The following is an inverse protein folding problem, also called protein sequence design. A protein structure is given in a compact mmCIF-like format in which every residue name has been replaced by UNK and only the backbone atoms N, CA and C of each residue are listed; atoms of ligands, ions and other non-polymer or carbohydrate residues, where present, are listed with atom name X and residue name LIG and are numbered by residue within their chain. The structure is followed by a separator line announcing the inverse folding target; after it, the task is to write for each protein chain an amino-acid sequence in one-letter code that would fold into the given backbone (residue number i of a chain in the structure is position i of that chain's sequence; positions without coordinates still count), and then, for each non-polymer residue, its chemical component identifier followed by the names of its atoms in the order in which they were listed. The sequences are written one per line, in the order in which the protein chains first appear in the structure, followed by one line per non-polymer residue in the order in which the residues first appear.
data_IF_512952844697
#
_entry.id   IF_512952844697
#
_cell.length_a   1.000
_cell.length_b   1.000
_cell.length_c   1.000
_cell.angle_alpha   90.00
_cell.angle_beta   90.00
_cell.angle_gamma   90.00
#
_symmetry.space_group_name_H-M   'P 1'
#
loop_
_entity.id
_entity.type
_entity.pdbx_description
1 polymer ?
#
# COMPACT_ATOMS: atom_id res chain seq x y z
N UNK A 1 -1.46 5.62 5.00
CA UNK A 1 0.05 5.41 5.18
C UNK A 1 0.82 4.71 4.48
N UNK A 2 2.02 4.98 3.65
CA UNK A 2 2.88 4.29 2.55
C UNK A 2 3.69 3.53 2.89
N UNK A 3 4.11 2.86 4.42
CA UNK A 3 4.93 2.28 4.67
C UNK A 3 4.44 0.60 5.18
N UNK A 4 4.72 -0.30 4.99
CA UNK A 4 4.26 -1.37 5.02
C UNK A 4 4.32 -1.69 6.45
N UNK A 5 5.59 -1.45 7.35
CA UNK A 5 5.94 -1.87 8.87
C UNK A 5 4.90 -1.14 9.92
N UNK A 6 4.61 0.33 9.25
CA UNK A 6 3.60 1.08 10.36
C UNK A 6 2.28 1.00 9.64
N UNK A 7 2.08 0.54 8.76
CA UNK A 7 0.55 0.03 8.26
C UNK A 7 0.35 -1.24 9.21
N UNK A 8 1.08 -2.21 9.04
CA UNK A 8 0.83 -3.73 9.87
C UNK A 8 0.66 -2.73 11.82
N UNK A 9 1.56 -2.32 12.08
CA UNK A 9 1.09 -1.22 13.50
C UNK A 9 0.32 -0.94 13.69
N UNK A 10 -0.55 -0.54 12.68
CA UNK A 10 -1.64 1.20 13.12
C UNK A 10 -3.17 0.03 12.46
N UNK A 11 -2.72 -1.08 12.44
CA UNK A 11 -3.85 -2.61 12.27
C UNK A 11 -3.89 -3.07 13.28
N UNK A 12 -2.44 -3.61 13.93
CA UNK A 12 -2.70 -4.10 15.10
C UNK A 12 -3.57 -3.25 16.36
N UNK A 13 -2.95 -2.09 16.46
CA UNK A 13 -3.36 -1.09 17.09
C UNK A 13 -5.22 -0.55 17.09
N UNK A 14 -5.17 -0.50 15.76
CA UNK A 14 -7.03 -0.44 15.20
C UNK A 14 -7.69 -1.85 15.88
N UNK A 15 -6.72 -3.12 16.02
CA UNK A 15 -7.49 -4.01 16.43
C UNK A 15 -7.56 -4.14 17.71
N UNK A 16 -6.59 -3.07 18.60
CA UNK A 16 -7.02 -2.89 20.15
C UNK A 16 -7.71 -1.80 20.47
N UNK A 17 -8.10 -0.61 19.47
CA UNK A 17 -9.35 -0.06 20.06
C UNK A 17 -10.64 -0.22 19.06
N UNK A 18 -11.18 -1.35 18.95
CA UNK A 18 -11.68 -1.98 18.18
C UNK A 18 -12.43 -1.28 16.66
N UNK A 19 -11.68 -0.77 16.27
CA UNK A 19 -11.26 -0.07 15.01
C UNK A 19 -11.18 -0.26 13.90
N UNK A 20 -10.88 -1.70 14.02
CA UNK A 20 -10.26 -2.66 12.67
C UNK A 20 -11.01 -2.84 11.66
N UNK A 21 -12.45 -2.77 11.89
CA UNK A 21 -13.10 -2.79 10.44
C UNK A 21 -13.51 -1.61 9.76
N UNK A 22 -13.24 -0.23 10.45
CA UNK A 22 -13.01 0.70 9.87
C UNK A 22 -11.45 0.96 9.12
N UNK A 23 -10.96 0.48 9.34
CA UNK A 23 -9.35 0.40 8.75
C UNK A 23 -9.34 -0.50 7.68
N UNK A 24 -9.93 -1.71 7.31
CA UNK A 24 -9.79 -2.68 6.48
C UNK A 24 -11.13 -2.14 5.86
N UNK A 25 -12.17 -1.82 5.62
CA UNK A 25 -12.78 -0.46 4.66
C UNK A 25 -11.73 0.11 3.86
N UNK A 26 -10.95 0.99 4.83
CA UNK A 26 -10.07 2.12 4.26
C UNK A 26 -9.02 1.12 2.92
N UNK A 27 -8.51 -0.08 3.56
CA UNK A 27 -7.66 -0.96 2.77
C UNK A 27 -8.32 -1.75 1.37
N UNK A 28 -9.25 -2.42 1.90
CA UNK A 28 -10.53 -1.97 0.25
C UNK A 28 -10.87 -1.20 -0.53
N UNK A 29 -11.41 0.10 -0.01
CA UNK A 29 -10.98 1.25 -1.02
C UNK A 29 -9.91 1.41 -1.72
N UNK A 30 -8.55 1.34 -1.30
CA UNK A 30 -7.48 1.07 -1.47
C UNK A 30 -7.41 0.17 -2.78
N UNK A 31 -7.97 -1.25 -2.70
CA UNK A 31 -7.55 -1.95 -3.45
C UNK A 31 -8.70 -1.28 -4.67
N UNK A 32 -9.83 -1.33 -4.47
CA UNK A 32 -10.38 -0.76 -5.75
C UNK A 32 -9.91 0.64 -6.49
N UNK A 33 -9.58 1.80 -5.80
CA UNK A 33 -8.92 2.39 -6.43
C UNK A 33 -7.99 2.12 -7.17
N UNK A 34 -7.02 0.88 -7.12
CA UNK A 34 -5.54 0.62 -7.49
C UNK A 34 -5.93 -0.21 -9.16
N UNK A 35 -7.59 -0.66 -9.13
CA UNK A 35 -7.93 -1.49 -10.48
C UNK A 35 -8.72 0.03 -11.26
N UNK A 36 -9.00 0.80 -10.57
CA UNK A 36 -9.50 1.85 -11.06
C UNK A 36 -8.07 2.88 -12.00
N UNK A 37 -6.80 2.81 -10.95
CA UNK A 37 -5.80 3.23 -11.99
C UNK A 37 -5.44 2.59 -13.02
N UNK A 38 -5.67 0.83 -12.51
CA UNK A 38 -5.23 -0.20 -14.06
C UNK A 38 -6.16 -0.53 -15.12
N UNK A 39 -7.39 0.52 -14.77
CA UNK A 39 -8.43 0.41 -15.95
C UNK A 39 -8.40 1.70 -16.99
N UNK A 40 -8.28 3.03 -16.46
CA UNK A 40 -7.46 3.84 -16.63
C UNK A 40 -6.34 3.70 -17.62
N UNK A 41 -5.20 2.92 -17.05
CA UNK A 41 -4.49 2.74 -17.61
C UNK A 41 -4.18 1.78 -19.09
N UNK A 42 -5.28 1.10 -19.45
CA UNK A 42 -5.68 0.13 -20.42
C UNK A 42 -6.57 1.02 -21.09
N UNK A 43 -7.44 2.34 -20.85
CA UNK A 43 -8.19 2.77 -21.79
C UNK A 43 -7.54 3.78 -22.42
N UNK A 44 -6.47 4.49 -21.73
CA UNK A 44 -5.49 5.52 -22.72
C UNK A 44 -4.48 4.55 -23.45
N UNK A 45 -3.72 2.83 -22.73
CA UNK A 45 -3.32 2.41 -23.79
C UNK A 45 -4.64 2.33 -25.24
N UNK A 46 -5.30 1.76 -25.34
CA UNK A 46 -6.39 1.56 -26.36
C UNK A 46 -6.88 2.66 -27.29
N UNK A 47 -7.14 4.04 -26.72
CA UNK A 47 -7.92 4.72 -26.99
C UNK A 47 -7.09 6.20 -27.10
N UNK A 48 -6.07 6.55 -26.66
CA UNK A 48 -5.16 7.31 -26.63
C UNK A 48 -4.13 7.41 -27.63
N UNK A 49 -4.01 6.51 -28.41
CA UNK A 49 -3.11 6.69 -29.65
C UNK A 49 -4.06 6.41 -30.96
N UNK A 50 -5.62 6.75 -30.22
CA UNK A 50 -6.22 7.64 -31.63
C UNK A 50 -6.32 8.74 -31.90
N UNK A 51 -5.09 9.26 -31.61
CA UNK A 51 -4.89 10.61 -31.65
C UNK A 51 -4.94 11.11 -33.61
N UNK A 52 -5.65 11.37 -34.25
CA UNK A 52 -5.64 11.64 -35.54
C UNK A 52 -4.28 12.20 -35.81
N UNK A 53 -3.09 12.68 -35.06
CA UNK A 53 -1.86 13.32 -35.36
C UNK A 53 -0.56 12.60 -35.43
N UNK A 54 -0.77 10.77 -34.75
CA UNK A 54 0.88 10.38 -35.22
C UNK A 54 0.44 9.80 -36.14
N UNK A 55 1.39 10.32 -36.78
CA UNK A 55 1.90 10.06 -38.37
C UNK A 55 3.39 9.02 -37.65
N UNK A 56 2.86 7.38 -37.11
CA UNK A 56 4.11 6.35 -37.19
C UNK A 56 4.25 6.13 -38.73
N UNK A 57 4.91 6.54 -39.28
CA UNK A 57 5.67 6.28 -40.26
C UNK A 57 5.90 4.57 -40.65
N UNK A 58 5.23 3.72 -40.89
CA UNK A 58 5.15 2.41 -40.85
C UNK A 58 5.44 2.38 -42.30
N UNK A 59 6.59 2.42 -42.66
CA UNK A 59 7.21 1.92 -44.08
C UNK A 59 7.11 0.27 -44.23
N UNK A 60 6.25 0.72 -45.85
CA UNK A 60 6.03 -0.78 -46.55
C UNK A 60 7.10 -1.27 -46.35
N UNK A 61 8.19 -2.32 -46.01
CA UNK A 61 8.76 -2.82 -46.61
C UNK A 61 8.15 -4.22 -47.76
N UNK A 62 7.84 -4.16 -48.83
CA UNK A 62 7.44 -5.36 -49.23
C UNK A 62 8.88 -5.86 -50.25
N UNK A 63 9.23 -7.50 -49.41
CA UNK A 63 10.25 -8.04 -49.73
C UNK A 63 11.12 -8.36 -50.75
N UNK A 64 12.37 -8.70 -50.52
CA UNK A 64 13.13 -9.17 -51.63
C UNK A 64 14.01 -10.54 -50.77
N UNK A 65 14.10 -11.98 -51.09
CA UNK A 65 14.67 -12.81 -50.75
C UNK A 65 16.05 -13.03 -51.26
N UNK A 66 17.00 -13.57 -50.24
CA UNK A 66 18.40 -14.45 -50.60
C UNK A 66 19.98 -13.56 -49.69
N UNK A 67 20.31 -15.07 -49.02
CA UNK A 67 21.88 -14.94 -48.88
C UNK A 67 22.40 -14.63 -47.73
N UNK A 68 22.62 -15.19 -46.87
CA UNK A 68 24.09 -16.11 -45.86
C UNK A 68 25.04 -14.87 -45.77
N UNK A 69 25.10 -15.39 -44.41
CA UNK A 69 26.71 -15.33 -44.08
C UNK A 69 27.35 -14.11 -43.50
N UNK A 70 27.42 -13.76 -42.50
CA UNK A 70 28.77 -13.63 -41.70
C UNK A 70 28.33 -13.10 -40.17
N UNK A 71 28.85 -14.13 -38.80
CA UNK A 71 29.43 -13.49 -37.71
C UNK A 71 29.37 -12.06 -37.23
N UNK A 72 28.78 -11.13 -36.42
CA UNK A 72 28.86 -10.90 -35.19
C UNK A 72 28.46 -10.63 -34.18
N UNK A 73 29.18 -10.86 -33.08
CA UNK A 73 28.56 -10.64 -31.14
C UNK A 73 27.65 -9.47 -31.34
N UNK A 74 26.85 -9.14 -31.07
CA UNK A 74 25.88 -8.48 -30.40
C UNK A 74 24.86 -9.42 -29.28
N UNK A 75 24.79 -8.88 -27.59
CA UNK A 75 24.10 -9.03 -27.01
C UNK A 75 22.83 -8.74 -26.80
N UNK A 76 21.83 -9.11 -28.16
CA UNK A 76 20.48 -8.59 -27.92
C UNK A 76 19.44 -9.21 -26.95
N UNK A 77 19.66 -7.86 -25.95
CA UNK A 77 18.70 -7.89 -24.93
C UNK A 77 17.50 -8.21 -25.88
N UNK A 78 16.82 -9.35 -25.58
CA UNK A 78 15.17 -9.23 -26.18
C UNK A 78 14.04 -8.56 -25.02
N UNK A 79 14.30 -7.70 -25.91
CA UNK A 79 12.95 -6.63 -25.37
C UNK A 79 12.10 -7.38 -25.39
N UNK A 80 11.50 -7.98 -24.71
CA UNK A 80 10.01 -8.91 -24.55
C UNK A 80 9.02 -8.04 -25.03
N UNK A 81 8.66 -7.46 -26.01
CA UNK A 81 7.27 -6.44 -26.57
C UNK A 81 6.33 -7.22 -25.44
N UNK A 82 5.86 -5.97 -24.50
CA UNK A 82 5.11 -6.18 -23.29
C UNK A 82 3.95 -6.53 -24.95
N UNK A 83 3.08 -7.48 -24.15
CA UNK A 83 1.66 -8.21 -24.62
C UNK A 83 1.08 -6.30 -24.23
N UNK A 84 0.09 -6.07 -25.20
CA UNK A 84 -0.35 -4.53 -25.70
C UNK A 84 -1.63 -4.58 -24.75
N UNK A 85 -2.45 -4.28 -23.88
CA UNK A 85 -3.78 -4.27 -23.58
C UNK A 85 -5.05 -4.82 -24.63
N UNK A 86 -5.72 -5.37 -24.19
CA UNK A 86 -7.10 -5.83 -25.22
C UNK A 86 -8.05 -5.09 -24.56
N UNK A 87 -9.59 -5.36 -24.99
CA UNK A 87 -10.54 -5.00 -24.73
C UNK A 87 -11.11 -5.77 -23.49
N UNK A 88 -10.29 -7.43 -23.79
CA UNK A 88 -10.99 -8.33 -23.25
C UNK A 88 -10.44 -7.88 -21.71
N UNK A 89 -8.62 -7.04 -21.76
CA UNK A 89 -8.28 -6.95 -20.35
C UNK A 89 -9.26 -5.63 -19.54
N UNK A 90 -9.58 -4.74 -20.35
CA UNK A 90 -10.67 -3.78 -19.61
C UNK A 90 -12.07 -4.55 -19.21
N UNK A 91 -12.68 -5.03 -19.83
CA UNK A 91 -13.57 -6.30 -19.24
C UNK A 91 -13.50 -6.72 -17.96
N UNK A 92 -12.28 -7.65 -18.36
CA UNK A 92 -11.90 -8.16 -17.00
C UNK A 92 -11.90 -7.61 -15.84
N UNK A 93 -11.17 -6.23 -15.83
CA UNK A 93 -10.85 -5.25 -14.57
C UNK A 93 -11.52 -4.76 -14.51
N UNK A 94 -12.80 -4.17 -15.19
CA UNK A 94 -14.01 -3.81 -14.80
C UNK A 94 -14.84 -4.94 -13.86
N UNK A 95 -15.00 -6.03 -14.34
CA UNK A 95 -15.80 -7.07 -13.21
C UNK A 95 -15.25 -7.14 -11.98
N UNK A 96 -13.75 -7.03 -12.27
CA UNK A 96 -12.90 -7.07 -10.79
C UNK A 96 -13.31 -5.95 -9.99
N UNK A 97 -13.26 -4.89 -10.38
CA UNK A 97 -13.61 -3.15 -9.81
C UNK A 97 -15.12 -3.91 -9.09
N UNK A 98 -15.88 -4.62 -9.93
CA UNK A 98 -17.73 -4.88 -9.69
C UNK A 98 -17.42 -5.85 -8.41
N UNK A 99 -16.63 -6.84 -8.34
CA UNK A 99 -16.40 -7.70 -7.36
C UNK A 99 -15.85 -7.26 -6.47
N UNK A 100 -14.79 -6.73 -6.49
CA UNK A 100 -14.52 -5.35 -4.46
C UNK A 100 -15.65 -4.54 -4.66
N UNK A 101 -16.02 -3.73 -5.22
CA UNK A 101 -17.44 -2.93 -4.80
C UNK A 101 -18.53 -3.34 -4.05
N UNK A 102 -19.07 -4.62 -4.61
CA UNK A 102 -19.79 -5.61 -4.04
C UNK A 102 -19.63 -5.82 -2.83
N UNK A 103 -18.52 -7.01 -2.60
CA UNK A 103 -17.79 -6.89 -1.59
C UNK A 103 -17.61 -6.03 -0.17
N UNK A 104 -17.47 -4.65 -0.70
CA UNK A 104 -16.80 -3.51 -0.04
C UNK A 104 -18.66 -3.32 0.73
N UNK A 105 -19.46 -3.37 -0.37
CA UNK A 105 -21.09 -2.28 -0.30
C UNK A 105 -21.38 -3.62 0.95
N UNK A 106 -21.67 -5.21 0.45
CA UNK A 106 -22.24 -6.37 1.52
C UNK A 106 -21.46 -6.48 2.76
N UNK A 107 -20.12 -6.34 3.00
CA UNK A 107 -19.62 -6.77 4.29
C UNK A 107 -19.63 -5.56 4.87
N UNK A 108 -19.25 -4.12 4.76
CA UNK A 108 -19.15 -3.17 5.47
C UNK A 108 -20.30 -1.75 5.22
N UNK A 109 -20.57 -1.88 4.55
CA UNK A 109 -21.70 -0.95 4.42
C UNK A 109 -23.21 -1.09 4.39
N UNK A 110 -23.17 -2.17 4.54
CA UNK A 110 -24.70 -3.10 4.45
C UNK A 110 -24.88 -3.16 6.40
N UNK A 111 -26.33 -2.94 6.53
CA UNK A 111 -26.52 -2.68 7.78
C UNK A 111 -26.75 -4.18 8.73
N UNK A 112 -26.80 -5.19 7.46
CA UNK A 112 -26.14 -7.18 8.13
C UNK A 112 -25.41 -6.93 7.67
N UNK A 113 -24.48 -6.54 7.25
CA UNK A 113 -22.89 -6.75 6.65
C UNK A 113 -21.89 -7.09 8.25
N UNK A 114 -21.09 -8.22 7.79
CA UNK A 114 -20.63 -8.77 9.10
C UNK A 114 -19.70 -7.71 9.37
N UNK A 115 -18.94 -6.84 8.95
CA UNK A 115 -18.22 -5.79 9.49
C UNK A 115 -18.89 -4.26 9.17
N UNK A 116 -19.91 -4.77 9.35
CA UNK A 116 -20.76 -3.13 9.24
C UNK A 116 -20.37 -1.97 9.82
N UNK A 117 -19.84 -0.91 9.50
CA UNK A 117 -19.17 0.18 9.78
C UNK A 117 -20.19 1.31 9.98
N UNK A 118 -20.15 1.85 11.05
CA UNK A 118 -21.01 3.61 11.20
C UNK A 118 -20.70 4.82 10.04
N UNK A 119 -21.49 4.58 9.05
CA UNK A 119 -21.66 5.30 8.15
C UNK A 119 -23.00 6.37 7.77
N UNK A 120 -22.86 7.56 6.88
CA UNK A 120 -23.99 7.37 6.86
C UNK A 120 -25.07 6.92 5.77
N UNK A 121 -26.03 6.77 5.44
CA UNK A 121 -27.02 5.81 5.44
C UNK A 121 -27.42 6.34 3.76
N UNK A 122 -26.96 7.51 3.75
CA UNK A 122 -27.15 7.94 2.17
C UNK A 122 -25.87 7.81 1.19
N UNK A 123 -24.36 7.70 2.43
CA UNK A 123 -23.36 7.18 1.14
C UNK A 123 -23.74 5.90 0.90
N UNK A 124 -23.96 5.01 1.72
CA UNK A 124 -24.12 3.85 1.47
C UNK A 124 -25.41 3.37 0.18
N UNK A 125 -26.59 4.07 0.64
CA UNK A 125 -27.59 3.97 -0.84
C UNK A 125 -26.83 4.31 -2.02
N UNK A 126 -26.37 5.53 -2.23
CA UNK A 126 -25.33 5.52 -3.11
C UNK A 126 -24.37 4.59 -4.48
N UNK A 127 -23.88 4.56 -3.23
CA UNK A 127 -22.64 3.35 -3.79
C UNK A 127 -23.55 1.96 -4.34
N UNK A 128 -24.91 1.78 -3.62
CA UNK A 128 -25.65 0.79 -3.94
C UNK A 128 -26.05 0.97 -5.15
N UNK A 129 -26.86 1.88 -5.60
CA UNK A 129 -27.23 2.57 -6.66
C UNK A 129 -26.51 2.28 -7.85
N UNK A 130 -25.19 2.48 -7.46
CA UNK A 130 -23.89 2.96 -8.76
C UNK A 130 -24.13 1.40 -8.59
N UNK A 131 -23.95 0.37 -7.29
CA UNK A 131 -23.85 -1.17 -8.69
C UNK A 131 -24.71 -1.82 -9.09
N UNK A 132 -25.73 -1.54 -8.70
CA UNK A 132 -27.46 -1.69 -9.05
C UNK A 132 -27.11 -1.55 -10.82
N UNK A 133 -27.12 -0.14 -10.89
CA UNK A 133 -26.84 0.15 -12.70
C UNK A 133 -25.89 -0.83 -13.14
N UNK A 134 -25.08 -0.98 -12.89
CA UNK A 134 -23.69 -1.89 -13.22
C UNK A 134 -24.13 -3.45 -13.43
N UNK A 135 -24.87 -3.72 -12.72
CA UNK A 135 -25.34 -5.14 -12.72
C UNK A 135 -26.89 -5.11 -13.38
N UNK A 136 -27.39 -4.10 -13.37
CA UNK A 136 -28.24 -3.83 -14.95
C UNK A 136 -28.02 -3.93 -16.72
N UNK A 137 -26.60 -3.56 -16.31
CA UNK A 137 -25.99 -3.24 -17.70
C UNK A 137 -26.12 -2.03 -18.23
N UNK A 138 -26.79 -1.24 -17.31
CA UNK A 138 -27.34 0.51 -17.61
C UNK A 138 -25.61 1.38 -17.59
N UNK A 139 -24.71 0.97 -16.72
CA UNK A 139 -23.64 1.80 -16.98
C UNK A 139 -22.23 0.35 -16.81
N UNK A 140 -21.81 0.56 -17.84
CA UNK A 140 -20.90 -0.50 -18.70
C UNK A 140 -18.92 -0.18 -17.51
N UNK A 141 -19.11 0.91 -16.77
CA UNK A 141 -18.03 1.58 -15.81
C UNK A 141 -18.29 1.77 -14.52
N UNK A 142 -17.73 1.32 -13.39
CA UNK A 142 -17.74 2.30 -12.16
C UNK A 142 -16.84 3.12 -12.11
N UNK A 143 -17.40 4.60 -11.87
CA UNK A 143 -16.46 5.75 -11.61
C UNK A 143 -15.44 5.27 -10.27
N UNK A 144 -14.13 5.58 -10.53
CA UNK A 144 -13.42 6.21 -9.39
C UNK A 144 -13.29 6.89 -8.18
N UNK A 145 -14.25 7.56 -8.32
CA UNK A 145 -14.78 8.42 -7.29
C UNK A 145 -15.80 7.69 -6.07
N UNK A 146 -16.24 6.21 -6.70
CA UNK A 146 -17.36 5.65 -5.93
C UNK A 146 -17.41 5.60 -4.54
N UNK A 147 -16.49 5.33 -3.88
CA UNK A 147 -15.98 5.49 -2.64
C UNK A 147 -15.79 6.83 -1.61
N UNK A 148 -15.47 7.71 -2.72
CA UNK A 148 -15.13 8.96 -2.08
C UNK A 148 -15.55 9.29 -0.65
N UNK A 149 -16.75 9.72 -0.80
CA UNK A 149 -17.58 10.14 -0.09
C UNK A 149 -17.50 9.14 1.63
N UNK A 150 -17.69 7.74 1.12
CA UNK A 150 -17.57 6.43 2.72
C UNK A 150 -15.96 6.93 2.98
N UNK A 151 -15.08 7.04 2.16
CA UNK A 151 -13.26 7.04 2.79
C UNK A 151 -12.87 8.62 3.14
N UNK A 152 -14.03 9.92 2.91
CA UNK A 152 -14.04 10.60 3.96
C UNK A 152 -14.20 10.44 5.21
N UNK A 153 -15.72 10.16 5.11
CA UNK A 153 -16.09 9.60 6.08
C UNK A 153 -15.76 9.08 7.47
N UNK A 154 -15.00 7.90 7.14
CA UNK A 154 -13.72 7.12 7.84
C UNK A 154 -13.13 7.49 7.89
N UNK A 155 -12.21 8.15 6.78
CA UNK A 155 -10.75 8.79 7.85
C UNK A 155 -11.24 9.83 8.55
N UNK A 156 -12.20 10.43 8.81
CA UNK A 156 -12.68 11.41 9.92
C UNK A 156 -12.86 10.95 10.86
N UNK A 157 -13.82 9.52 11.06
CA UNK A 157 -13.78 9.26 12.03
C UNK A 157 -12.83 8.37 13.05
N UNK A 158 -11.90 8.16 11.76
CA UNK A 158 -10.45 7.51 11.98
C UNK A 158 -9.36 8.46 12.83
N UNK A 159 -9.77 10.06 12.94
CA UNK A 159 -8.57 11.08 13.00
C UNK A 159 -7.94 10.77 14.51
N UNK A 160 -9.01 10.56 15.49
CA UNK A 160 -8.73 9.85 17.24
C UNK A 160 -8.08 8.86 17.29
N UNK A 161 -8.23 7.57 16.45
CA UNK A 161 -7.59 6.52 16.14
C UNK A 161 -6.33 6.20 16.35
N UNK A 162 -6.40 7.54 14.76
CA UNK A 162 -4.78 7.85 14.44
C UNK A 162 -3.69 8.76 15.21
N UNK A 163 -4.62 9.44 16.25
CA UNK A 163 -3.82 10.38 16.80
C UNK A 163 -2.67 9.34 17.96
N UNK A 164 -4.05 9.12 18.90
CA UNK A 164 -3.56 8.31 19.62
C UNK A 164 -2.63 6.48 19.31
N UNK A 165 -2.61 6.43 18.06
CA UNK A 165 -1.56 5.21 17.42
C UNK A 165 0.11 6.29 17.24
N UNK A 166 0.02 7.71 17.43
CA UNK A 166 1.16 7.86 17.19
C UNK A 166 1.27 8.68 18.58
N UNK A 167 0.92 8.86 19.62
CA UNK A 167 0.88 9.26 20.51
C UNK A 167 1.94 7.91 21.49
N UNK A 168 0.99 6.70 20.99
CA UNK A 168 1.57 4.98 21.54
C UNK A 168 3.39 4.74 20.83
N UNK A 169 3.55 5.28 19.84
CA UNK A 169 4.42 4.83 18.66
C UNK A 169 5.43 5.87 19.31
N UNK A 170 5.10 7.30 19.50
CA UNK A 170 6.38 8.25 20.05
C UNK A 170 7.10 7.51 21.63
N UNK A 171 5.78 7.39 22.64
CA UNK A 171 5.99 6.65 23.89
C UNK A 171 6.67 5.62 24.05
N UNK A 172 6.59 4.70 23.04
CA UNK A 172 7.49 3.29 22.36
C UNK A 172 8.97 3.44 22.11
N UNK A 173 8.69 4.82 21.22
CA UNK A 173 10.50 5.28 21.03
C UNK A 173 11.16 5.89 21.88
N UNK A 174 10.28 6.65 23.17
CA UNK A 174 11.25 7.36 24.12
C UNK A 174 11.79 6.09 25.36
N UNK A 175 10.83 5.12 25.37
CA UNK A 175 11.09 4.36 26.06
C UNK A 175 12.10 2.95 25.71
N UNK A 176 11.95 3.06 24.52
CA UNK A 176 13.59 2.10 24.00
C UNK A 176 14.31 3.09 24.06
N UNK A 177 14.61 4.65 24.07
CA UNK A 177 15.98 5.25 24.16
C UNK A 177 16.28 5.31 25.53
N UNK A 178 15.39 5.48 26.56
CA UNK A 178 15.36 5.09 28.18
C UNK A 178 16.33 3.79 28.87
N UNK A 179 15.53 2.78 27.65
CA UNK A 179 16.38 1.73 28.29
C UNK A 179 17.60 1.57 27.67
N UNK A 180 18.27 1.76 26.58
CA UNK A 180 19.53 1.71 25.69
C UNK A 180 20.42 2.73 26.74
N UNK A 181 19.84 3.94 27.26
CA UNK A 181 20.58 4.70 27.42
C UNK A 181 20.90 4.31 29.59
N UNK A 182 19.62 3.77 29.88
CA UNK A 182 20.23 2.95 30.92
C UNK A 182 21.07 1.54 31.15
N UNK A 183 20.85 1.04 30.10
CA UNK A 183 21.87 -0.17 29.49
C UNK A 183 23.25 -0.04 29.67
N UNK A 184 23.62 1.46 28.25
CA UNK A 184 24.99 2.17 28.45
C UNK A 184 25.44 3.08 30.33
N UNK A 185 24.88 3.23 30.99
CA UNK A 185 25.31 3.40 32.00
C UNK A 185 25.47 2.15 32.72
N UNK A 186 24.53 1.13 32.76
CA UNK A 186 25.44 0.22 33.56
C UNK A 186 26.48 -0.64 33.18
N UNK A 187 26.59 -0.59 31.70
CA UNK A 187 28.00 -1.23 31.06
C UNK A 187 28.96 0.03 31.34
N UNK A 188 28.85 1.16 31.64
CA UNK A 188 29.78 1.57 32.14
C UNK A 188 30.10 1.92 33.45
N UNK A 189 29.49 1.86 34.38
CA UNK A 189 29.51 1.76 35.93
C UNK A 189 30.05 0.47 36.37
N UNK A 190 30.25 -0.72 35.43
CA UNK A 190 30.59 -1.99 35.26
C UNK A 190 31.97 -2.15 35.22
N UNK A 191 32.33 -1.60 33.50
CA UNK A 191 34.08 -1.11 33.52
C UNK A 191 34.66 -0.45 34.52
N UNK A 192 33.91 0.45 35.09
CA UNK A 192 34.50 1.71 36.03
C UNK A 192 34.52 0.46 37.52
N UNK A 193 33.84 -0.27 37.83
CA UNK A 193 33.93 -1.38 38.79
C UNK A 193 35.25 -1.94 38.87
N UNK A 194 35.21 -2.83 37.53
CA UNK A 194 36.72 -4.09 37.16
C UNK A 194 37.93 -2.78 37.12
N UNK A 195 37.76 -1.46 36.43
CA UNK A 195 39.49 -1.34 37.00
C UNK A 195 39.53 -0.47 37.96
N UNK A 196 38.38 -0.36 38.97
CA UNK A 196 39.31 -0.07 40.36
C UNK A 196 39.36 -1.26 41.12
N UNK A 197 38.82 -2.78 40.94
CA UNK A 197 39.50 -3.33 41.81
C UNK A 197 41.31 -3.84 41.53
N UNK A 198 41.56 -3.21 39.93
CA UNK A 198 42.48 -3.61 39.80
C UNK A 198 44.04 -3.06 40.26
N UNK A 199 43.30 -1.61 40.98
CA UNK A 199 44.42 -0.97 41.76
C UNK A 199 43.92 -0.18 42.98
N UNK A 200 44.35 -1.41 43.87
CA UNK A 200 45.03 -1.41 45.56
C UNK A 200 44.93 -2.73 45.92
N UNK A 201 46.05 -3.64 46.39
CA UNK A 201 47.28 -2.56 47.33
C UNK A 201 47.72 -4.14 48.01
N UNK A 202 49.22 -3.81 46.89
CA UNK A 202 50.29 -4.71 47.39
C UNK A 202 52.28 -4.05 47.72
N UNK A 203 52.27 -2.78 46.81
CA UNK A 203 53.84 -2.74 46.86
C UNK A 203 53.96 -1.16 47.90
N UNK A 204 53.66 -1.26 49.16
CA UNK A 204 53.94 0.18 50.04
C UNK A 204 54.34 -1.26 51.27
N UNK A 205 55.58 -2.33 51.19
CA UNK A 205 56.75 -2.73 51.43
C UNK A 205 58.15 -1.26 51.97
N UNK A 206 57.61 -0.24 53.06
CA UNK A 206 59.31 0.37 53.39
C UNK A 206 60.05 -1.05 54.15
N UNK A 207 61.02 -0.83 53.59
CA UNK A 207 62.33 -1.72 54.43
C UNK A 207 62.86 -0.88 55.73
N UNK A 208 62.56 -1.46 56.52
CA UNK A 208 63.09 -1.21 57.97
C UNK A 208 64.21 -2.07 58.33
N UNK A 209 65.17 -1.08 58.58
CA UNK A 209 67.02 -1.55 59.45
C UNK A 209 67.21 -2.36 58.37
#
# INVERSE_FOLDING_TARGET
MRDNKLRKLFRDHCKQEMSLDNYLLLDKITDYKILCEKSFEIQVFLYDDMSPNSHSDSLSDSGSSATANSSNLDHQHKKKKKKGYTEKDLHEIEKKKYEIAFEIYTDFLDINGDKSVNINKSAADRVKEQLDYFASGENEHLTDTLFDNVESEICVLMLDTHHRFKQTVEFQKQTQKQHVKKNKVKFESNKVKNSRSDLNLDSLKIPTK
#
